data_IF_626607586886
#
_entry.id   IF_626607586886
#
_cell.length_a   1.000
_cell.length_b   1.000
_cell.length_c   1.000
_cell.angle_alpha   90.00
_cell.angle_beta   90.00
_cell.angle_gamma   90.00
#
_symmetry.space_group_name_H-M   'P 1'
#
loop_
_entity.id
_entity.type
_entity.pdbx_description
1 polymer ?
#
# COMPACT_ATOMS: atom_id res chain seq x y z
N UNK A 1 1.38 22.72 6.59
CA UNK A 1 1.87 20.93 6.81
C UNK A 1 0.47 20.03 6.18
N UNK A 2 1.55 19.06 5.22
CA UNK A 2 -0.43 18.67 5.09
C UNK A 2 -0.70 17.79 5.66
N UNK A 3 -1.76 17.29 6.54
CA UNK A 3 -2.13 16.78 7.26
C UNK A 3 -2.90 15.31 6.51
N UNK A 4 -2.54 14.59 5.49
CA UNK A 4 -2.94 13.36 4.82
C UNK A 4 -1.42 12.59 5.01
N UNK A 5 -0.34 12.99 5.36
CA UNK A 5 0.20 11.97 5.45
C UNK A 5 0.18 11.02 6.72
N UNK A 6 0.37 11.52 7.88
CA UNK A 6 -0.09 11.05 8.91
C UNK A 6 -1.25 10.20 9.03
N UNK A 7 -2.35 10.48 8.53
CA UNK A 7 -3.57 9.51 8.34
C UNK A 7 -3.14 7.91 7.77
N UNK A 8 -2.57 8.70 6.41
CA UNK A 8 -1.74 7.56 6.15
C UNK A 8 -1.25 5.86 6.59
N UNK A 9 -0.19 6.78 7.46
CA UNK A 9 0.27 5.70 8.36
C UNK A 9 0.10 5.22 9.70
N UNK A 10 -1.10 5.88 9.95
CA UNK A 10 -2.03 5.19 10.91
C UNK A 10 -3.03 3.65 10.21
N UNK A 11 -3.23 4.58 9.00
CA UNK A 11 -4.06 3.02 8.22
C UNK A 11 -2.92 2.41 7.98
N UNK A 12 -1.51 2.54 7.45
CA UNK A 12 -0.76 1.42 7.09
C UNK A 12 -0.43 0.47 8.31
N UNK A 13 -0.18 0.90 9.88
CA UNK A 13 0.04 0.38 10.70
C UNK A 13 -0.81 -1.03 10.93
N UNK A 14 -2.07 -1.16 10.71
CA UNK A 14 -2.91 -2.03 10.57
C UNK A 14 -2.66 -2.97 9.89
N UNK A 15 -3.07 -4.34 10.56
CA UNK A 15 -2.72 -5.16 9.61
C UNK A 15 -3.77 -6.28 9.01
N UNK A 16 -5.21 -5.65 8.94
CA UNK A 16 -6.40 -6.28 8.42
C UNK A 16 -6.34 -5.49 7.14
N UNK A 17 -5.27 -4.15 6.86
CA UNK A 17 -5.37 -3.79 5.27
C UNK A 17 -4.50 -4.05 4.19
N UNK A 18 -5.27 -4.69 3.33
CA UNK A 18 -4.15 -5.22 2.37
C UNK A 18 -3.96 -4.14 1.41
N UNK A 19 -2.85 -3.66 1.19
CA UNK A 19 -2.21 -2.57 0.08
C UNK A 19 -2.29 -3.13 -1.39
N UNK A 20 -2.23 -4.48 -1.24
CA UNK A 20 -2.45 -5.10 -3.13
C UNK A 20 -3.71 -4.97 -3.29
N UNK A 21 -4.60 -4.53 -2.88
CA UNK A 21 -6.06 -4.95 -3.25
C UNK A 21 -6.27 -3.79 -4.55
N UNK A 22 -6.82 -4.48 -5.12
CA UNK A 22 -7.28 -3.63 -6.44
C UNK A 22 -8.95 -2.91 -6.29
N UNK A 23 -9.20 -1.68 -6.62
CA UNK A 23 -10.61 -1.31 -7.22
C UNK A 23 -11.15 -2.18 -8.26
N UNK A 24 -12.53 -1.42 -8.16
CA UNK A 24 -12.75 -2.20 -9.63
C UNK A 24 -12.55 -1.45 -10.81
N UNK A 25 -11.95 -0.76 -11.21
CA UNK A 25 -10.39 -0.30 -12.08
C UNK A 25 -9.42 -1.33 -12.44
N UNK A 26 -9.20 -2.20 -11.09
CA UNK A 26 -7.63 -3.14 -11.41
C UNK A 26 -6.69 -2.14 -10.39
N UNK A 27 -6.79 -1.06 -10.03
CA UNK A 27 -5.68 -0.19 -9.78
C UNK A 27 -5.30 -0.50 -8.02
N UNK A 28 -4.12 -0.51 -8.04
CA UNK A 28 -4.36 -0.47 -6.43
C UNK A 28 -3.56 1.03 -5.81
N UNK A 29 -3.86 0.72 -4.47
CA UNK A 29 -3.83 2.05 -3.80
C UNK A 29 -2.61 2.85 -3.98
N UNK A 30 -1.42 2.13 -4.41
CA UNK A 30 -0.08 2.63 -5.13
C UNK A 30 0.08 3.45 -6.34
N UNK A 31 -0.99 2.58 -7.17
CA UNK A 31 -0.92 2.90 -8.19
C UNK A 31 -1.90 3.92 -8.53
N UNK A 32 -2.88 4.47 -7.48
CA UNK A 32 -3.93 6.00 -7.50
C UNK A 32 -2.59 6.80 -7.02
N UNK A 33 -1.85 6.51 -5.68
CA UNK A 33 -1.12 7.50 -4.66
C UNK A 33 -0.02 7.83 -6.32
N UNK A 34 0.55 7.19 -7.45
CA UNK A 34 1.36 7.63 -8.47
C UNK A 34 0.85 8.50 -9.25
N UNK A 35 -0.53 7.87 -9.79
CA UNK A 35 -1.07 8.63 -10.89
C UNK A 35 -1.68 9.97 -10.29
N UNK A 36 -1.78 10.18 -8.83
CA UNK A 36 -2.41 11.51 -8.28
C UNK A 36 -1.10 12.33 -8.03
N UNK A 37 0.05 12.28 -8.07
CA UNK A 37 1.31 12.78 -7.89
C UNK A 37 1.89 12.92 -5.94
N UNK A 38 1.16 12.23 -5.46
CA UNK A 38 1.14 11.33 -3.69
C UNK A 38 2.09 10.88 -3.85
N UNK A 39 3.55 11.50 -3.72
CA UNK A 39 5.20 10.43 -3.74
C UNK A 39 5.32 10.16 -2.50
N UNK A 40 4.41 10.83 -1.25
CA UNK A 40 4.76 10.36 -0.09
C UNK A 40 3.82 9.55 0.56
N UNK A 41 2.81 9.36 -0.01
CA UNK A 41 2.00 8.00 0.31
C UNK A 41 2.11 6.73 -0.62
N UNK A 42 3.00 6.92 -1.69
CA UNK A 42 3.50 6.15 -3.00
C UNK A 42 4.42 5.53 -2.19
N UNK A 43 5.19 6.16 -1.61
CA UNK A 43 6.75 5.81 -0.46
C UNK A 43 5.69 4.53 0.88
N UNK A 44 5.13 5.48 1.38
CA UNK A 44 4.83 4.58 2.34
C UNK A 44 4.04 3.21 2.11
N UNK A 45 3.03 3.35 1.40
CA UNK A 45 2.35 2.17 0.65
C UNK A 45 3.35 0.92 -0.15
N UNK A 46 4.73 1.20 -0.91
CA UNK A 46 5.55 0.84 -1.54
C UNK A 46 6.65 0.20 -0.17
N UNK A 47 6.54 0.74 0.69
CA UNK A 47 7.42 0.29 1.77
C UNK A 47 6.60 -0.81 2.83
N UNK A 48 5.46 -0.67 2.80
CA UNK A 48 4.62 -1.36 3.50
C UNK A 48 4.02 -2.76 2.59
N UNK A 49 3.97 -2.72 1.51
CA UNK A 49 4.05 -4.07 0.18
C UNK A 49 5.32 -4.72 0.51
N UNK A 50 6.10 -3.70 0.63
CA UNK A 50 7.56 -4.47 0.78
C UNK A 50 7.99 -5.51 1.76
N UNK A 51 7.03 -4.76 3.21
CA UNK A 51 7.20 -5.48 4.97
C UNK A 51 6.39 -6.40 4.88
N UNK A 52 5.25 -6.91 4.00
CA UNK A 52 3.96 -7.66 4.29
C UNK A 52 5.23 -8.90 4.30
N UNK A 53 4.59 -9.86 5.51
CA UNK A 53 5.63 -10.69 5.15
C UNK A 53 5.03 -11.59 3.99
N UNK A 54 5.67 -12.06 2.85
CA UNK A 54 5.64 -13.25 1.84
C UNK A 54 5.07 -13.86 2.22
N UNK A 55 3.56 -13.95 2.21
CA UNK A 55 2.62 -15.19 1.99
C UNK A 55 3.13 -15.47 0.96
N UNK A 56 4.73 -16.22 0.84
CA UNK A 56 4.75 -17.28 0.33
C UNK A 56 4.81 -18.57 0.65
N UNK A 57 3.24 -18.96 0.71
CA UNK A 57 3.28 -20.77 0.74
C UNK A 57 4.07 -20.85 -0.77
N UNK A 58 5.81 -21.29 0.01
CA UNK A 58 6.21 -22.26 -1.09
C UNK A 58 5.69 -23.47 -1.19
N UNK A 59 4.75 -23.66 -1.84
CA UNK A 59 4.34 -25.14 -2.20
C UNK A 59 3.79 -25.25 -3.88
N UNK A 60 4.74 -25.86 -3.90
CA UNK A 60 5.14 -26.77 -5.82
C UNK A 60 6.31 -26.53 -5.99
N UNK A 61 7.15 -27.67 -5.61
CA UNK A 61 8.33 -28.54 -6.39
C UNK A 61 8.45 -29.83 -5.26
#
# INVERSE_FOLDING_TARGET
MNGKDGVVKLLLEREDVDVNLQDEEGRTPLSRAKMEGHRGVAKLLSERASTAPDHTTRTTR
#
